data_IF_339567310583
#
_entry.id   IF_339567310583
#
_cell.length_a   1.000
_cell.length_b   1.000
_cell.length_c   1.000
_cell.angle_alpha   90.00
_cell.angle_beta   90.00
_cell.angle_gamma   90.00
#
_symmetry.space_group_name_H-M   'P 1'
#
loop_
_entity.id
_entity.type
_entity.pdbx_description
1 polymer ?
#
# COMPACT_ATOMS: atom_id res chain seq x y z
N UNK A 1 -6.59 -25.19 -7.86
CA UNK A 1 -7.73 -24.76 -7.57
C UNK A 1 -7.88 -23.92 -5.99
N UNK A 2 -7.12 -25.14 -4.65
CA UNK A 2 -7.15 -24.36 -3.45
C UNK A 2 -5.73 -23.76 -3.63
N UNK A 3 -4.60 -23.82 -4.05
CA UNK A 3 -3.34 -22.65 -4.04
C UNK A 3 -3.83 -21.58 -4.86
N UNK A 4 -4.81 -21.70 -5.91
CA UNK A 4 -4.81 -20.45 -7.02
C UNK A 4 -6.21 -19.45 -5.71
N UNK A 5 -6.75 -20.15 -4.99
CA UNK A 5 -8.09 -19.95 -4.19
C UNK A 5 -7.20 -18.89 -2.80
N UNK A 6 -5.86 -19.33 -2.28
CA UNK A 6 -5.06 -19.03 -1.60
C UNK A 6 -4.24 -17.71 -1.84
N UNK A 7 -3.72 -18.01 -3.09
CA UNK A 7 -3.16 -17.07 -3.67
C UNK A 7 -3.80 -15.49 -3.76
N UNK A 8 -5.13 -15.47 -4.43
CA UNK A 8 -6.22 -14.54 -4.11
C UNK A 8 -6.25 -13.76 -3.27
N UNK A 9 -7.05 -14.85 -2.31
CA UNK A 9 -7.57 -14.57 -1.05
C UNK A 9 -6.23 -13.78 -0.56
N UNK A 10 -4.99 -13.85 -0.51
CA UNK A 10 -3.70 -13.09 0.02
C UNK A 10 -3.47 -11.89 -0.88
N UNK A 11 -3.61 -11.76 -1.76
CA UNK A 11 -3.42 -10.67 -3.17
C UNK A 11 -4.36 -9.76 -3.06
N UNK A 12 -5.70 -10.15 -2.63
CA UNK A 12 -7.11 -9.15 -2.54
C UNK A 12 -6.99 -8.65 -0.34
N UNK A 13 -6.09 -9.12 0.20
CA UNK A 13 -6.12 -8.98 1.74
C UNK A 13 -5.09 -7.83 1.66
N UNK A 14 -4.25 -7.94 0.86
CA UNK A 14 -2.96 -7.47 0.71
C UNK A 14 -3.03 -5.90 0.59
N UNK A 15 -3.70 -6.06 -0.54
CA UNK A 15 -3.98 -5.18 -1.82
C UNK A 15 -5.07 -3.92 -0.88
N UNK A 16 -5.87 -4.66 -0.28
CA UNK A 16 -6.91 -3.95 0.54
C UNK A 16 -6.03 -2.86 1.67
N UNK A 17 -5.20 -4.13 2.71
CA UNK A 17 -4.62 -3.40 3.46
C UNK A 17 -3.24 -2.34 2.57
N UNK A 18 -2.43 -2.42 2.48
CA UNK A 18 -1.89 -1.75 1.50
C UNK A 18 -2.84 -0.22 1.14
N UNK A 19 -3.95 -0.49 0.95
CA UNK A 19 -4.63 1.18 0.44
C UNK A 19 -5.62 1.24 2.35
N UNK A 20 -5.15 0.95 2.76
CA UNK A 20 -6.24 1.34 3.96
C UNK A 20 -4.95 1.87 4.80
N UNK A 21 -3.97 0.86 4.81
CA UNK A 21 -2.24 2.01 5.54
C UNK A 21 -1.99 3.48 4.65
N UNK A 22 -2.22 3.13 3.27
CA UNK A 22 -1.71 4.38 2.57
C UNK A 22 -2.48 5.30 2.78
N UNK A 23 -4.08 5.49 2.64
CA UNK A 23 -4.85 6.05 2.77
C UNK A 23 -4.68 6.92 4.50
N UNK A 24 -4.38 5.95 5.46
CA UNK A 24 -4.20 6.49 6.88
C UNK A 24 -3.06 7.22 6.78
N UNK A 25 -2.00 6.59 6.46
CA UNK A 25 -0.95 8.10 6.43
C UNK A 25 -0.81 8.54 5.58
N UNK A 26 -1.19 8.51 4.23
CA UNK A 26 -1.29 10.21 3.50
C UNK A 26 -2.03 11.19 3.82
N UNK A 27 -2.81 10.94 4.71
CA UNK A 27 -4.11 12.21 5.74
C UNK A 27 -3.04 12.28 6.87
N UNK A 28 -2.90 11.44 7.58
CA UNK A 28 -2.04 11.82 8.69
C UNK A 28 -0.12 12.46 8.64
N UNK A 29 -0.14 12.38 7.45
CA UNK A 29 1.15 13.04 7.14
C UNK A 29 1.51 14.31 7.79
N UNK A 30 1.03 15.45 8.04
CA UNK A 30 1.01 16.19 9.32
C UNK A 30 1.40 15.94 10.36
N UNK A 31 0.64 15.03 11.21
CA UNK A 31 1.10 14.76 12.49
C UNK A 31 2.39 13.72 12.81
N UNK A 32 2.66 12.78 11.27
CA UNK A 32 3.55 12.43 11.63
C UNK A 32 5.10 13.30 11.12
N UNK A 33 4.82 14.67 10.68
CA UNK A 33 6.01 15.56 10.83
C UNK A 33 6.17 16.06 12.19
N UNK A 34 5.38 16.48 12.94
CA UNK A 34 5.16 16.72 14.38
C UNK A 34 5.94 16.01 15.06
N UNK A 35 5.43 14.34 15.21
CA UNK A 35 6.06 13.33 15.80
C UNK A 35 7.54 13.50 15.65
N UNK A 36 8.27 13.42 14.33
CA UNK A 36 9.27 13.46 13.89
C UNK A 36 10.13 14.78 14.61
N UNK A 37 9.06 15.99 14.76
CA UNK A 37 10.02 16.94 15.48
C UNK A 37 9.74 17.13 16.72
N UNK A 38 9.11 16.21 17.32
CA UNK A 38 9.02 16.04 18.44
C UNK A 38 9.99 14.89 19.40
N UNK A 39 10.88 13.88 18.55
CA UNK A 39 11.19 12.86 18.43
C UNK A 39 12.95 13.03 18.88
N UNK A 40 13.48 12.33 18.95
CA UNK A 40 14.80 12.45 18.85
C UNK A 40 15.56 12.13 17.47
N UNK A 41 14.64 11.98 16.15
CA UNK A 41 15.06 12.49 14.92
C UNK A 41 14.95 14.00 14.54
N UNK A 42 14.46 14.40 15.50
CA UNK A 42 14.53 15.85 14.72
C UNK A 42 15.94 16.61 14.21
N UNK A 43 16.93 16.43 15.02
CA UNK A 43 18.06 16.86 14.76
C UNK A 43 18.35 16.74 13.10
N UNK A 44 18.25 15.43 12.64
CA UNK A 44 18.39 14.84 11.40
C UNK A 44 17.18 15.32 10.13
N UNK A 45 16.31 16.26 11.04
CA UNK A 45 15.25 16.82 9.81
C UNK A 45 15.13 17.92 10.10
N UNK A 46 15.41 18.74 10.67
CA UNK A 46 14.92 20.06 10.91
C UNK A 46 15.53 21.09 10.26
N UNK A 47 16.61 21.01 9.61
CA UNK A 47 17.36 21.63 9.02
C UNK A 47 16.26 21.47 7.45
N UNK A 48 15.55 20.40 6.81
CA UNK A 48 14.43 20.84 5.81
C UNK A 48 13.59 21.04 5.52
N UNK A 49 12.64 22.14 5.61
CA UNK A 49 11.73 22.45 5.50
C UNK A 49 10.82 21.86 5.31
N UNK A 50 9.59 22.31 6.40
CA UNK A 50 8.22 21.33 6.91
C UNK A 50 7.41 20.86 5.39
N UNK A 51 6.78 21.77 4.82
CA UNK A 51 6.86 21.78 3.23
C UNK A 51 7.72 20.49 2.23
N UNK A 52 8.85 20.34 2.01
CA UNK A 52 9.43 19.82 1.66
C UNK A 52 9.71 18.16 2.60
N UNK A 53 9.16 17.99 4.06
CA UNK A 53 9.28 16.90 4.15
C UNK A 53 7.61 16.09 4.04
N UNK A 54 6.95 17.18 4.46
CA UNK A 54 5.55 16.60 4.39
C UNK A 54 5.66 15.90 2.29
N UNK A 55 5.97 16.94 1.68
CA UNK A 55 5.77 16.04 -0.06
C UNK A 55 6.73 14.43 -0.15
N UNK A 56 8.57 14.90 0.95
CA UNK A 56 8.76 13.44 0.61
C UNK A 56 7.95 12.51 1.27
N UNK A 57 7.47 12.54 2.45
CA UNK A 57 6.78 11.25 3.00
C UNK A 57 5.50 11.21 2.26
N UNK A 58 4.39 12.09 1.68
CA UNK A 58 3.45 11.54 0.59
C UNK A 58 4.00 11.22 -0.66
N UNK A 59 5.16 11.47 -0.88
CA UNK A 59 5.54 10.81 -2.00
C UNK A 59 5.71 9.43 -1.62
N UNK A 60 6.34 9.21 -0.44
CA UNK A 60 7.01 7.56 -0.19
C UNK A 60 5.63 7.06 -0.01
N UNK A 61 4.50 7.49 1.18
CA UNK A 61 3.12 6.92 1.08
C UNK A 61 2.58 6.61 -0.13
N UNK A 62 2.54 7.40 -1.72
CA UNK A 62 2.26 6.72 -2.81
C UNK A 62 2.85 5.65 -3.30
N UNK A 63 3.93 5.34 -2.83
CA UNK A 63 4.41 3.70 -3.22
C UNK A 63 3.68 2.82 -2.31
N UNK A 64 2.72 2.56 -1.43
CA UNK A 64 1.72 2.05 -0.77
C UNK A 64 0.59 1.64 -1.98
N UNK A 65 0.24 2.28 -2.37
CA UNK A 65 -1.14 2.85 -3.32
C UNK A 65 -0.30 1.84 -4.70
N UNK A 66 1.21 2.11 -4.96
CA UNK A 66 1.37 1.23 -6.46
C UNK A 66 1.97 -0.01 -5.68
N UNK A 67 2.07 -0.59 -4.85
CA UNK A 67 2.05 -1.63 -4.55
C UNK A 67 0.65 -2.11 -4.37
N UNK A 68 -0.59 -1.67 -3.83
CA UNK A 68 -1.72 -2.12 -3.94
C UNK A 68 -2.28 -2.49 -5.13
N UNK A 69 -2.26 -1.78 -6.05
CA UNK A 69 -2.29 -1.49 -7.16
C UNK A 69 -1.56 -2.83 -8.04
N UNK A 70 -0.52 -3.33 -8.24
CA UNK A 70 0.36 -4.45 -8.82
C UNK A 70 -0.51 -5.66 -7.77
N UNK A 71 -0.82 -5.58 -6.59
CA UNK A 71 -1.65 -6.68 -5.96
C UNK A 71 -2.94 -7.09 -6.33
N UNK A 72 -3.51 -5.88 -6.60
CA UNK A 72 -5.03 -5.95 -7.38
C UNK A 72 -4.59 -6.36 -8.95
N UNK A 73 -3.68 -6.21 -9.41
CA UNK A 73 -3.70 -6.50 -11.01
C UNK A 73 -3.31 -8.11 -10.78
N UNK A 74 -2.35 -8.68 -9.49
CA UNK A 74 -2.22 -10.08 -9.25
C UNK A 74 -3.69 -10.20 -8.97
N UNK A 75 -4.20 -9.97 -8.56
CA UNK A 75 -5.91 -10.79 -7.77
C UNK A 75 -6.50 -10.81 -8.96
N UNK A 76 -6.80 -9.89 -9.85
CA UNK A 76 -7.29 -10.15 -10.84
C UNK A 76 -6.96 -11.11 -12.08
N UNK A 77 -5.54 -10.99 -12.26
CA UNK A 77 -4.68 -12.70 -12.97
C UNK A 77 -5.17 -14.09 -12.57
N UNK A 78 -4.92 -13.82 -11.21
CA UNK A 78 -5.56 -15.26 -10.14
C UNK A 78 -7.21 -15.68 -10.31
N UNK A 79 -7.72 -14.47 -9.93
CA UNK A 79 -9.70 -14.51 -10.93
C UNK A 79 -9.59 -15.20 -12.11
N UNK A 80 -8.95 -14.44 -12.96
CA UNK A 80 -9.48 -15.07 -14.28
C UNK A 80 -8.91 -16.00 -14.65
N UNK A 81 -7.71 -16.84 -13.82
CA UNK A 81 -6.93 -18.07 -13.95
C UNK A 81 -8.24 -19.41 -13.09
N UNK A 82 -8.79 -18.61 -12.20
CA UNK A 82 -9.73 -19.62 -11.50
C UNK A 82 -10.96 -19.38 -12.61
N UNK A 83 -11.44 -18.64 -12.97
CA UNK A 83 -12.66 -18.71 -13.60
C UNK A 83 -12.73 -19.53 -14.90
N UNK A 84 -11.23 -19.19 -15.08
CA UNK A 84 -11.02 -20.14 -16.77
C UNK A 84 -11.11 -21.76 -16.50
N UNK A 85 -10.22 -22.11 -14.99
CA UNK A 85 -10.34 -23.32 -14.66
C UNK A 85 -11.89 -23.95 -14.27
N UNK A 86 -13.05 -23.25 -13.70
CA UNK A 86 -14.18 -23.58 -13.74
C UNK A 86 -15.09 -23.51 -14.93
N UNK A 87 -14.77 -22.88 -15.70
CA UNK A 87 -15.71 -22.86 -17.16
C UNK A 87 -15.16 -23.59 -18.16
N UNK A 88 -13.74 -24.38 -18.06
CA UNK A 88 -13.50 -25.56 -18.64
C UNK A 88 -14.35 -26.95 -18.62
N UNK A 89 -15.15 -27.37 -19.50
CA UNK A 89 -15.92 -28.51 -19.92
C UNK A 89 -15.29 -29.84 -19.24
N UNK A 90 -15.97 -30.56 -18.47
CA UNK A 90 -15.24 -31.62 -17.99
C UNK A 90 -15.13 -32.87 -19.12
#
# INVERSE_FOLDING_TARGET
MKELLSRLVTAGIGAIAFLIWGIYWYRNAEKVDKWMMDDWTRELVEHIPRATRLRKFRRGVMLTFVAAAILFIFFLCNLAQLLESLSAPV
#
